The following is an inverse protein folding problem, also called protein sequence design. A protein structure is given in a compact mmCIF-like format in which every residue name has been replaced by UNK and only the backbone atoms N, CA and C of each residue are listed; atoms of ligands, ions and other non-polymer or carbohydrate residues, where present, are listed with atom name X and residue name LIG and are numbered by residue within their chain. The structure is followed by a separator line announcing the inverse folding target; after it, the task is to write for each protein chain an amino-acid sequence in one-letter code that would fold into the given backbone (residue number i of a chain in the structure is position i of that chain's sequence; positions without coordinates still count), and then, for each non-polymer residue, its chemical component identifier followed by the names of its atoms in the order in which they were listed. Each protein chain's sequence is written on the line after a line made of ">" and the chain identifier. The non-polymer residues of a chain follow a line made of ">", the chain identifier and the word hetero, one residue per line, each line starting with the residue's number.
data_IF_729662853430
#
_entry.id   IF_729662853430
#
_cell.length_a   1.000
_cell.length_b   1.000
_cell.length_c   1.000
_cell.angle_alpha   90.00
_cell.angle_beta   90.00
_cell.angle_gamma   90.00
#
_symmetry.space_group_name_H-M   'P 1'
#
loop_
_entity.id
_entity.type
_entity.pdbx_description
1 polymer ?
#
# COMPACT_ATOMS: atom_id res chain seq x y z
N UNK A 1 6.35 -8.85 40.25
CA UNK A 1 5.13 -10.01 39.93
C UNK A 1 4.08 -8.84 39.60
N UNK A 2 4.12 -7.76 39.41
CA UNK A 2 3.11 -6.45 38.84
C UNK A 2 3.00 -5.94 37.71
N UNK A 3 4.88 -6.23 37.12
CA UNK A 3 5.45 -5.99 35.91
C UNK A 3 5.20 -7.12 34.77
N UNK A 4 4.96 -8.00 35.32
CA UNK A 4 4.54 -9.14 34.14
C UNK A 4 3.14 -9.06 34.00
N UNK A 5 2.02 -8.84 34.43
CA UNK A 5 0.18 -8.91 34.46
C UNK A 5 0.75 -7.76 33.37
N UNK A 6 0.95 -6.38 33.52
CA UNK A 6 1.30 -5.40 32.52
C UNK A 6 1.55 -5.44 31.10
N UNK A 7 2.63 -6.80 31.11
CA UNK A 7 3.15 -7.01 29.75
C UNK A 7 2.00 -7.71 29.35
N UNK A 8 1.37 -8.78 29.80
CA UNK A 8 0.47 -10.42 29.39
C UNK A 8 -0.85 -9.29 28.51
N UNK A 9 -1.15 -8.21 29.32
CA UNK A 9 -2.82 -7.59 28.90
C UNK A 9 -2.20 -6.75 27.79
N UNK A 10 -0.87 -6.42 27.48
CA UNK A 10 -0.50 -5.57 26.16
C UNK A 10 -0.55 -6.47 25.06
N UNK A 11 -0.11 -7.50 25.22
CA UNK A 11 0.39 -8.10 24.22
C UNK A 11 -1.63 -9.00 23.51
N UNK A 12 -1.87 -9.30 24.73
CA UNK A 12 -3.25 -9.49 24.78
C UNK A 12 -4.18 -8.22 23.84
N UNK A 13 -4.07 -7.06 24.37
CA UNK A 13 -4.67 -5.85 23.53
C UNK A 13 -4.33 -5.93 22.14
N UNK A 14 -2.94 -6.42 22.24
CA UNK A 14 -2.39 -5.70 20.38
C UNK A 14 -2.38 -6.83 19.79
N UNK A 15 -2.81 -8.57 20.26
CA UNK A 15 -3.55 -9.59 19.39
C UNK A 15 -4.63 -9.47 19.22
N UNK A 16 -5.95 -8.61 20.23
CA UNK A 16 -7.10 -8.36 19.69
C UNK A 16 -7.02 -7.32 18.87
N UNK A 17 -6.63 -6.35 18.48
CA UNK A 17 -6.36 -5.16 17.50
C UNK A 17 -6.42 -5.66 16.22
N UNK A 18 -5.09 -6.99 15.78
CA UNK A 18 -4.64 -7.54 15.05
C UNK A 18 -5.60 -8.61 14.71
N UNK A 19 -6.59 -9.24 15.51
CA UNK A 19 -7.78 -9.71 14.96
C UNK A 19 -8.76 -9.04 14.47
N UNK A 20 -8.76 -8.27 15.03
CA UNK A 20 -10.22 -7.19 14.79
C UNK A 20 -10.32 -6.50 13.04
N UNK A 21 -8.90 -6.36 12.89
CA UNK A 21 -8.40 -6.08 11.00
C UNK A 21 -9.17 -7.10 10.28
N UNK A 22 -8.84 -8.58 10.61
CA UNK A 22 -9.29 -9.58 9.91
C UNK A 22 -10.97 -10.03 10.52
N UNK A 23 -11.66 -9.64 9.76
CA UNK A 23 -13.34 -9.98 10.07
C UNK A 23 -14.04 -10.73 10.02
N UNK A 24 -13.56 -11.96 9.73
CA UNK A 24 -13.68 -13.36 9.60
C UNK A 24 -13.62 -14.39 10.31
N UNK A 25 -12.77 -14.59 11.70
CA UNK A 25 -12.89 -15.25 12.59
C UNK A 25 -13.78 -15.60 13.87
N UNK A 26 -13.99 -16.66 13.95
CA UNK A 26 -15.43 -17.73 14.97
C UNK A 26 -14.55 -17.11 16.34
N UNK A 27 -13.39 -17.28 16.03
CA UNK A 27 -12.35 -16.83 17.57
C UNK A 27 -12.61 -15.62 18.01
N UNK A 28 -13.02 -15.05 16.87
CA UNK A 28 -13.22 -13.38 17.57
C UNK A 28 -14.17 -12.99 18.26
N UNK A 29 -15.61 -13.71 18.76
CA UNK A 29 -16.39 -13.35 19.63
C UNK A 29 -16.19 -13.91 20.73
N UNK A 30 -15.45 -15.08 21.22
CA UNK A 30 -14.61 -15.87 22.60
C UNK A 30 -13.11 -14.94 22.61
N UNK A 31 -12.68 -14.53 21.99
CA UNK A 31 -11.36 -13.48 22.21
C UNK A 31 -12.14 -11.90 22.65
N UNK A 32 -13.23 -11.35 21.96
CA UNK A 32 -13.79 -10.25 22.68
C UNK A 32 -14.62 -10.20 24.08
N UNK A 33 -15.04 -11.35 23.95
CA UNK A 33 -15.65 -12.25 25.27
C UNK A 33 -14.78 -11.63 26.91
N UNK A 34 -14.05 -12.57 26.47
CA UNK A 34 -12.68 -12.60 27.84
C UNK A 34 -12.22 -11.04 27.26
N UNK A 35 -12.04 -10.15 26.63
CA UNK A 35 -11.60 -8.66 26.52
C UNK A 35 -12.26 -7.86 27.11
N UNK A 36 -13.94 -8.21 27.16
CA UNK A 36 -14.60 -7.45 27.53
C UNK A 36 -15.09 -7.97 29.04
N UNK A 37 -14.79 -9.10 29.63
CA UNK A 37 -14.47 -9.72 30.88
C UNK A 37 -13.33 -9.31 31.94
N UNK A 38 -12.09 -8.85 30.83
CA UNK A 38 -11.27 -7.94 31.73
C UNK A 38 -11.22 -6.48 31.99
N UNK A 39 -11.82 -6.51 30.63
CA UNK A 39 -12.31 -5.14 31.03
C UNK A 39 -13.59 -4.26 32.47
N UNK A 40 -14.12 -5.60 32.77
CA UNK A 40 -15.48 -5.47 33.72
C UNK A 40 -14.49 -5.47 35.11
N UNK A 41 -13.72 -5.67 35.28
CA UNK A 41 -13.27 -6.52 36.57
C UNK A 41 -11.91 -5.57 36.74
N UNK A 42 -11.60 -4.38 36.13
CA UNK A 42 -10.33 -3.75 36.73
C UNK A 42 -10.70 -2.10 36.19
N UNK A 43 -10.36 -1.38 36.99
CA UNK A 43 -10.57 -0.13 36.49
C UNK A 43 -9.09 0.27 35.45
N UNK A 44 -9.52 0.67 34.29
CA UNK A 44 -8.38 1.20 33.39
C UNK A 44 -7.73 2.24 33.50
N UNK A 45 -6.38 2.36 33.49
CA UNK A 45 -5.82 3.31 34.20
C UNK A 45 -5.51 3.59 32.38
N UNK A 46 -5.99 4.33 31.97
CA UNK A 46 -5.85 4.54 29.75
C UNK A 46 -3.81 5.69 30.62
N UNK A 47 -3.81 6.32 30.98
CA UNK A 47 -2.67 7.00 31.19
C UNK A 47 -1.68 5.99 31.56
N UNK A 48 -1.79 5.28 32.33
CA UNK A 48 -0.52 3.69 32.75
C UNK A 48 -0.36 3.40 30.94
N UNK A 49 -1.16 2.99 30.50
CA UNK A 49 -1.62 2.17 28.96
C UNK A 49 -0.77 3.08 27.58
N UNK A 50 -1.02 3.97 28.37
CA UNK A 50 -0.18 5.58 27.22
C UNK A 50 1.05 5.65 27.33
N UNK A 51 1.71 5.22 28.62
CA UNK A 51 2.41 5.49 28.96
C UNK A 51 3.65 4.47 28.65
N UNK A 52 2.99 3.04 28.85
CA UNK A 52 3.47 2.03 28.23
C UNK A 52 3.70 1.67 26.73
N UNK A 53 3.10 2.60 26.03
CA UNK A 53 3.48 2.54 24.79
C UNK A 53 4.91 3.03 23.98
N UNK A 54 5.28 2.05 22.89
CA UNK A 54 6.86 2.76 22.79
C UNK A 54 6.63 4.01 22.11
N UNK A 55 7.75 4.35 22.34
CA UNK A 55 7.60 5.61 21.91
C UNK A 55 7.31 5.99 20.35
N UNK A 56 6.78 7.42 19.51
CA UNK A 56 6.95 7.05 18.08
C UNK A 56 8.23 7.63 17.82
N UNK A 57 8.02 6.62 16.84
CA UNK A 57 9.55 6.40 16.19
C UNK A 57 9.51 8.02 14.64
N UNK A 58 8.21 8.00 14.51
CA UNK A 58 8.11 9.60 13.76
C UNK A 58 8.89 11.10 13.69
N UNK A 59 9.46 11.36 12.97
CA UNK A 59 9.80 12.52 12.96
C UNK A 59 8.67 13.66 12.37
N UNK A 60 9.25 14.89 12.93
CA UNK A 60 7.74 16.07 12.74
C UNK A 60 7.23 16.17 10.98
N UNK A 61 6.90 15.91 10.93
CA UNK A 61 5.99 16.44 9.38
C UNK A 61 6.50 17.50 8.63
N UNK A 62 7.39 18.46 9.42
CA UNK A 62 7.49 19.59 8.80
C UNK A 62 9.44 19.13 8.31
N UNK A 63 9.82 18.62 9.12
CA UNK A 63 11.24 17.92 9.11
C UNK A 63 11.16 17.04 8.34
N UNK A 64 10.24 16.04 8.17
CA UNK A 64 10.11 14.83 6.75
C UNK A 64 9.51 15.59 5.56
N UNK A 65 8.92 16.62 5.15
CA UNK A 65 8.69 17.60 4.05
C UNK A 65 9.83 18.21 3.68
N UNK A 66 10.69 18.84 4.72
CA UNK A 66 11.90 19.87 4.21
C UNK A 66 13.19 18.77 3.92
N UNK A 67 13.47 17.52 4.27
CA UNK A 67 14.04 16.90 4.29
C UNK A 67 13.79 16.04 2.62
N UNK A 68 12.33 15.66 2.07
CA UNK A 68 11.87 15.10 0.87
C UNK A 68 12.19 16.21 -0.06
N UNK A 69 11.52 17.88 0.34
CA UNK A 69 12.12 18.99 -0.51
C UNK A 69 13.41 18.65 -1.18
N UNK A 70 14.77 18.72 -0.14
CA UNK A 70 16.32 18.73 -0.04
C UNK A 70 16.43 17.39 -1.18
N UNK A 71 15.72 16.65 -1.18
CA UNK A 71 15.92 15.49 -2.05
C UNK A 71 15.67 15.24 -3.45
N UNK A 72 14.58 16.52 -3.38
CA UNK A 72 14.19 16.64 -5.05
C UNK A 72 15.11 17.46 -5.07
N UNK A 73 15.32 18.74 -5.11
CA UNK A 73 16.38 19.89 -5.30
C UNK A 73 17.54 18.98 -5.78
N UNK A 74 18.24 17.95 -4.65
CA UNK A 74 19.24 17.23 -4.94
C UNK A 74 19.44 16.14 -6.12
N UNK A 75 18.34 15.92 -6.91
CA UNK A 75 17.86 14.81 -8.05
C UNK A 75 18.56 13.30 -7.15
N UNK A 76 17.84 13.17 -6.14
CA UNK A 76 17.82 12.50 -4.96
C UNK A 76 16.80 11.86 -4.76
N UNK A 77 15.85 12.41 -5.03
CA UNK A 77 14.30 11.81 -4.84
C UNK A 77 13.41 10.76 -5.81
N UNK A 78 12.99 9.99 -5.20
CA UNK A 78 12.50 8.37 -5.97
C UNK A 78 10.94 8.55 -5.61
N UNK A 79 10.19 8.63 -6.77
CA UNK A 79 9.01 8.50 -6.43
C UNK A 79 8.50 6.85 -6.36
N UNK A 80 8.29 6.16 -5.55
CA UNK A 80 7.40 4.76 -5.23
C UNK A 80 6.08 4.88 -5.39
N UNK A 81 5.16 4.56 -6.66
CA UNK A 81 3.97 4.71 -7.04
C UNK A 81 3.30 3.52 -6.65
N UNK A 82 2.22 3.31 -6.26
CA UNK A 82 1.19 1.63 -6.23
C UNK A 82 -0.37 2.01 -6.32
N UNK A 83 -1.02 1.09 -6.76
CA UNK A 83 -2.13 0.92 -6.59
C UNK A 83 -2.98 2.25 -6.58
N UNK A 84 -2.94 2.85 -5.61
CA UNK A 84 -3.68 3.79 -5.13
C UNK A 84 -3.48 5.42 -6.08
N UNK A 85 -2.58 5.35 -6.33
CA UNK A 85 -2.60 6.67 -7.61
C UNK A 85 -3.52 6.16 -8.64
N UNK A 86 -3.77 5.06 -9.12
CA UNK A 86 -4.65 4.83 -10.64
C UNK A 86 -6.36 4.30 -10.20
N UNK A 87 -6.74 4.53 -8.97
CA UNK A 87 -7.84 3.79 -8.33
C UNK A 87 -8.85 4.92 -8.97
N UNK A 88 -8.55 6.17 -8.87
CA UNK A 88 -9.70 7.06 -9.27
C UNK A 88 -10.00 6.93 -10.93
N UNK A 89 -8.93 6.75 -11.91
CA UNK A 89 -8.87 6.37 -13.23
C UNK A 89 -9.71 5.48 -13.52
N UNK A 90 -10.37 4.55 -12.58
CA UNK A 90 -10.89 2.88 -12.21
C UNK A 90 -10.30 2.04 -12.04
N UNK A 91 -9.02 2.09 -11.87
CA UNK A 91 -8.53 1.08 -12.06
C UNK A 91 -8.45 -0.10 -10.78
N UNK A 92 -8.87 -1.25 -10.93
CA UNK A 92 -9.38 -1.93 -9.28
C UNK A 92 -8.26 -2.20 -9.29
N UNK A 93 -8.55 -2.19 -7.53
CA UNK A 93 -7.85 -2.22 -6.64
C UNK A 93 -7.25 -4.32 -6.80
N UNK A 94 -6.17 -4.72 -6.32
CA UNK A 94 -5.61 -5.47 -5.93
C UNK A 94 -6.67 -7.43 -6.18
N UNK A 95 -7.30 -7.03 -5.08
CA UNK A 95 -8.48 -7.80 -4.98
C UNK A 95 -9.77 -7.94 -5.93
N UNK A 96 -10.38 -6.63 -6.34
CA UNK A 96 -11.00 -6.68 -7.15
C UNK A 96 -10.38 -7.11 -8.70
N UNK A 97 -9.76 -6.90 -9.08
CA UNK A 97 -8.77 -7.77 -10.07
C UNK A 97 -9.05 -8.71 -9.88
N UNK A 98 -8.35 -9.85 -8.78
CA UNK A 98 -8.40 -11.06 -9.05
C UNK A 98 -10.21 -11.57 -9.36
N UNK A 99 -11.16 -10.31 -8.53
CA UNK A 99 -12.68 -10.75 -8.54
C UNK A 99 -13.05 -11.04 -10.03
N UNK A 100 -11.94 -9.81 -10.37
CA UNK A 100 -13.08 -9.79 -11.89
C UNK A 100 -12.22 -10.62 -12.65
N UNK A 101 -11.14 -11.33 -12.87
CA UNK A 101 -10.30 -12.60 -13.51
C UNK A 101 -11.15 -14.24 -13.13
N UNK A 102 -11.26 -14.25 -11.90
CA UNK A 102 -12.09 -15.33 -11.52
C UNK A 102 -13.63 -15.39 -12.41
N UNK A 103 -14.08 -14.24 -11.92
CA UNK A 103 -15.64 -14.09 -12.74
C UNK A 103 -15.64 -14.17 -14.47
N UNK A 104 -14.57 -13.54 -15.21
CA UNK A 104 -14.51 -13.71 -16.87
C UNK A 104 -13.64 -15.25 -16.74
N UNK A 105 -13.04 -16.43 -16.17
CA UNK A 105 -12.55 -17.20 -16.36
C UNK A 105 -14.13 -17.86 -16.47
N UNK A 106 -14.72 -18.19 -15.13
CA UNK A 106 -16.20 -18.31 -15.00
C UNK A 106 -17.34 -18.65 -16.00
N UNK A 107 -17.34 -17.28 -16.26
CA UNK A 107 -18.28 -16.93 -17.25
C UNK A 107 -17.62 -17.32 -18.99
N UNK A 108 -16.77 -17.01 -19.16
CA UNK A 108 -16.55 -17.89 -20.69
C UNK A 108 -16.32 -19.49 -20.61
N UNK A 109 -16.19 -19.96 -19.53
CA UNK A 109 -16.08 -21.45 -19.53
C UNK A 109 -17.65 -22.10 -20.01
N UNK A 110 -18.68 -21.47 -18.39
CA UNK A 110 -19.57 -22.18 -18.22
C UNK A 110 -20.61 -21.72 -18.58
N UNK A 111 -20.83 -20.47 -19.49
CA UNK A 111 -22.30 -19.67 -19.81
C UNK A 111 -22.79 -19.25 -18.52
N UNK A 112 -22.00 -18.88 -17.20
CA UNK A 112 -22.76 -19.07 -15.85
C UNK A 112 -23.09 -17.40 -16.01
N UNK A 113 -24.53 -17.03 -15.76
CA UNK A 113 -24.30 -15.84 -14.98
C UNK A 113 -23.74 -14.92 -14.51
N UNK A 114 -23.65 -13.61 -14.87
CA UNK A 114 -23.01 -12.42 -14.12
C UNK A 114 -23.22 -12.74 -12.81
N UNK A 115 -24.43 -12.91 -12.25
CA UNK A 115 -24.99 -12.78 -10.75
C UNK A 115 -25.27 -14.60 -10.30
N UNK A 116 -24.26 -15.66 -10.54
CA UNK A 116 -24.03 -16.66 -10.00
C UNK A 116 -21.93 -16.29 -9.71
N UNK A 117 -21.40 -15.58 -10.57
CA UNK A 117 -20.20 -15.14 -10.61
C UNK A 117 -20.07 -14.41 -9.24
N UNK A 118 -21.09 -13.26 -9.20
CA UNK A 118 -21.05 -12.27 -8.05
C UNK A 118 -21.11 -12.95 -6.41
N UNK A 119 -22.29 -13.64 -6.63
CA UNK A 119 -22.82 -14.98 -5.39
C UNK A 119 -21.01 -15.70 -5.33
N UNK A 120 -20.60 -16.54 -6.19
CA UNK A 120 -19.35 -16.98 -6.12
C UNK A 120 -17.72 -15.88 -5.37
N UNK A 121 -18.10 -15.16 -5.99
CA UNK A 121 -17.34 -13.88 -5.42
C UNK A 121 -17.76 -13.32 -3.59
N UNK A 122 -18.42 -13.58 -3.52
CA UNK A 122 -19.05 -13.20 -2.36
C UNK A 122 -18.81 -14.40 -0.94
N UNK A 123 -18.97 -15.66 -1.57
CA UNK A 123 -18.77 -16.76 -0.51
C UNK A 123 -17.09 -16.91 -0.51
N UNK A 124 -16.77 -17.25 -1.86
CA UNK A 124 -15.16 -17.07 -1.87
C UNK A 124 -14.54 -16.10 -2.11
N UNK A 125 -13.44 -15.96 -0.86
CA UNK A 125 -12.54 -14.80 -0.52
C UNK A 125 -11.08 -15.75 -0.42
N UNK A 126 -10.73 -16.07 -1.40
CA UNK A 126 -9.10 -17.34 -1.39
C UNK A 126 -8.18 -15.89 -1.18
N UNK A 127 -7.03 -16.38 -0.62
CA UNK A 127 -6.15 -15.31 -0.67
C UNK A 127 -5.72 -15.08 -1.41
N UNK A 128 -5.24 -13.65 -1.93
CA UNK A 128 -5.19 -13.02 -3.04
C UNK A 128 -3.98 -14.23 -4.05
N UNK A 129 -2.67 -14.23 -3.03
CA UNK A 129 -1.33 -14.55 -3.88
C UNK A 129 -2.26 -16.09 -4.13
N UNK A 130 -3.07 -16.98 -3.49
CA UNK A 130 -2.89 -18.45 -4.22
C UNK A 130 -3.81 -18.06 -5.43
N UNK A 131 -5.09 -17.52 -5.16
CA UNK A 131 -5.43 -17.13 -6.21
C UNK A 131 -5.28 -16.56 -7.79
N UNK A 132 -3.78 -15.82 -7.51
CA UNK A 132 -3.04 -15.41 -8.33
C UNK A 132 -2.34 -16.52 -9.19
N UNK A 133 -1.67 -17.47 -8.50
CA UNK A 133 -1.13 -18.10 -8.59
C UNK A 133 -2.36 -19.47 -9.40
N UNK A 134 -3.10 -19.42 -8.91
CA UNK A 134 -4.20 -20.97 -10.13
C UNK A 134 -4.52 -20.21 -11.05
N UNK A 135 -5.09 -19.10 -11.30
CA UNK A 135 -5.33 -18.22 -12.13
C UNK A 135 -4.50 -18.62 -13.57
N UNK A 136 -3.21 -18.04 -13.01
CA UNK A 136 -1.75 -18.11 -13.80
C UNK A 136 -1.59 -19.34 -14.88
N UNK A 137 -1.51 -20.46 -13.81
CA UNK A 137 -1.71 -21.54 -14.03
C UNK A 137 -2.67 -22.71 -14.79
N UNK A 138 -3.90 -21.80 -14.65
CA UNK A 138 -5.45 -22.08 -15.66
C UNK A 138 -5.06 -21.79 -17.01
N UNK A 139 -4.51 -20.08 -17.15
CA UNK A 139 -4.38 -19.35 -18.32
C UNK A 139 -3.29 -20.20 -19.25
N UNK A 140 -2.14 -20.90 -18.67
CA UNK A 140 -0.78 -21.43 -18.94
C UNK A 140 -1.37 -22.87 -19.75
N UNK A 141 -2.00 -23.52 -18.81
CA UNK A 141 -2.59 -24.67 -19.31
C UNK A 141 -3.39 -24.98 -20.85
N UNK A 142 -4.66 -23.71 -20.83
CA UNK A 142 -5.57 -23.56 -21.78
C UNK A 142 -5.02 -22.90 -23.35
N UNK A 143 -3.90 -22.50 -23.24
CA UNK A 143 -3.46 -22.25 -24.37
C UNK A 143 -4.02 -20.92 -25.48
N UNK A 144 -5.37 -20.26 -24.84
CA UNK A 144 -6.36 -19.37 -25.76
C UNK A 144 -6.07 -18.15 -25.59
N UNK A 145 -5.14 -17.69 -24.89
CA UNK A 145 -4.94 -16.22 -24.60
C UNK A 145 -3.30 -16.51 -23.64
N UNK A 146 -2.92 -15.28 -23.94
CA UNK A 146 -1.22 -15.49 -22.82
C UNK A 146 -2.14 -14.66 -21.91
N UNK A 147 -1.87 -14.99 -20.69
CA UNK A 147 -2.15 -14.47 -18.99
C UNK A 147 -2.29 -13.09 -19.05
N UNK A 148 -0.98 -12.43 -19.49
CA UNK A 148 -1.08 -10.99 -19.66
C UNK A 148 -1.91 -10.33 -20.35
N UNK A 149 -2.38 -10.93 -21.69
CA UNK A 149 -3.21 -10.16 -22.77
C UNK A 149 -4.86 -10.21 -21.49
N UNK A 150 -5.37 -11.16 -20.81
CA UNK A 150 -6.39 -11.34 -20.41
C UNK A 150 -6.24 -10.28 -18.93
N UNK A 151 -5.37 -10.08 -18.15
CA UNK A 151 -4.96 -9.38 -16.96
C UNK A 151 -5.42 -7.76 -17.34
N UNK A 152 -4.84 -7.51 -19.28
CA UNK A 152 -4.74 -6.59 -19.54
C UNK A 152 -6.65 -5.86 -19.92
N UNK A 153 -6.49 -6.71 -20.44
CA UNK A 153 -8.12 -6.90 -20.92
C UNK A 153 -8.88 -6.39 -19.73
N UNK A 154 -9.28 -6.87 -18.59
CA UNK A 154 -9.63 -7.24 -17.39
C UNK A 154 -9.64 -5.31 -16.46
N UNK A 155 -7.62 -5.24 -17.12
CA UNK A 155 -7.45 -4.29 -15.99
C UNK A 155 -7.93 -2.72 -16.86
N UNK A 156 -8.03 -2.69 -18.00
CA UNK A 156 -8.73 -1.38 -18.76
C UNK A 156 -9.99 -1.85 -18.56
N UNK A 157 -10.62 -2.18 -18.31
CA UNK A 157 -12.27 -2.72 -18.61
C UNK A 157 -13.03 -1.34 -18.42
N UNK A 158 -12.67 -0.76 -17.07
CA UNK A 158 -13.30 0.54 -16.87
C UNK A 158 -12.28 1.83 -16.89
N UNK A 159 -11.50 1.69 -17.13
CA UNK A 159 -10.61 2.84 -17.20
C UNK A 159 -11.09 3.96 -18.09
N UNK A 160 -10.80 5.12 -17.50
CA UNK A 160 -11.39 6.68 -18.01
C UNK A 160 -10.03 7.30 -17.51
N UNK A 161 -8.94 7.59 -19.09
CA UNK A 161 -7.43 7.86 -18.62
C UNK A 161 -7.52 9.57 -18.87
N UNK A 162 -8.38 9.85 -19.53
CA UNK A 162 -8.94 11.42 -19.24
C UNK A 162 -9.97 11.78 -17.96
N UNK A 163 -10.08 11.23 -17.25
CA UNK A 163 -10.13 11.63 -15.47
C UNK A 163 -9.30 12.91 -15.39
N UNK A 164 -9.64 13.93 -14.51
CA UNK A 164 -9.05 14.67 -13.99
C UNK A 164 -8.47 14.39 -12.77
N UNK A 165 -6.90 14.18 -12.29
CA UNK A 165 -7.13 13.74 -10.77
C UNK A 165 -5.97 14.94 -10.75
N UNK A 166 -6.05 15.62 -9.22
CA UNK A 166 -5.34 16.56 -8.76
C UNK A 166 -3.65 15.39 -8.40
N UNK A 167 -3.85 14.67 -7.60
CA UNK A 167 -2.76 13.85 -7.41
C UNK A 167 -2.04 13.36 -8.63
N UNK A 168 -2.75 13.23 -9.46
CA UNK A 168 -1.74 12.71 -11.06
C UNK A 168 -0.75 13.61 -11.68
N UNK A 169 -1.68 14.64 -11.58
CA UNK A 169 -1.38 16.52 -11.98
C UNK A 169 0.05 16.88 -11.08
N UNK A 170 -0.09 16.46 -9.73
CA UNK A 170 1.27 17.25 -9.25
C UNK A 170 2.06 16.18 -9.40
N UNK A 171 2.23 14.95 -9.91
CA UNK A 171 2.94 14.20 -10.04
C UNK A 171 3.23 14.65 -11.20
N UNK A 172 2.69 14.33 -12.22
CA UNK A 172 3.20 15.50 -13.31
C UNK A 172 4.00 16.56 -13.72
N UNK A 173 3.44 17.23 -12.38
CA UNK A 173 4.73 18.21 -12.15
C UNK A 173 5.77 18.23 -11.52
N UNK A 174 6.08 17.45 -10.89
CA UNK A 174 6.82 17.11 -10.39
C UNK A 174 8.51 16.43 -11.11
N UNK A 175 7.53 15.50 -12.22
CA UNK A 175 8.17 14.69 -13.42
C UNK A 175 8.79 16.36 -14.22
N UNK A 176 8.22 16.91 -14.42
CA UNK A 176 8.55 17.82 -15.06
C UNK A 176 9.37 19.08 -14.36
N UNK A 177 10.57 19.13 -14.65
CA UNK A 177 11.45 20.57 -14.36
C UNK A 177 11.87 21.13 -15.36
N UNK A 178 11.19 22.73 -15.03
CA UNK A 178 10.69 23.62 -16.03
C UNK A 178 12.30 24.19 -15.89
N UNK A 179 12.99 23.78 -17.68
CA UNK A 179 14.20 24.76 -18.04
C UNK A 179 15.11 23.95 -17.57
N UNK A 180 15.97 22.91 -17.03
CA UNK A 180 16.55 22.12 -15.98
C UNK A 180 15.75 20.69 -16.33
N UNK A 181 17.28 19.83 -16.33
CA UNK A 181 17.47 18.04 -16.16
C UNK A 181 16.02 17.81 -15.34
N UNK A 182 15.70 17.01 -15.28
CA UNK A 182 14.61 16.25 -14.42
C UNK A 182 15.21 16.28 -12.89
N UNK A 183 14.44 16.52 -11.93
CA UNK A 183 14.85 17.40 -10.57
C UNK A 183 14.64 15.57 -9.80
N UNK A 184 13.49 14.69 -10.11
CA UNK A 184 13.24 12.99 -9.89
C UNK A 184 14.76 12.34 -10.28
N UNK A 185 14.94 11.64 -9.25
CA UNK A 185 16.04 10.35 -9.65
C UNK A 185 15.61 9.53 -10.71
N UNK A 186 14.33 8.96 -10.29
CA UNK A 186 13.36 7.87 -10.99
C UNK A 186 11.67 7.81 -10.50
N UNK A 187 11.16 6.97 -11.16
CA UNK A 187 10.05 6.22 -10.79
C UNK A 187 10.03 5.20 -10.74
N UNK A 188 10.25 4.25 -9.64
CA UNK A 188 9.45 2.89 -9.46
C UNK A 188 7.97 2.89 -9.66
N UNK A 189 6.98 2.39 -9.96
CA UNK A 189 6.35 1.18 -9.90
C UNK A 189 5.59 0.12 -9.95
N UNK A 190 4.84 -0.20 -8.99
CA UNK A 190 4.26 -1.77 -9.10
C UNK A 190 2.67 -1.43 -9.52
N UNK A 191 2.55 -0.58 -10.40
CA UNK A 191 1.18 -0.65 -11.05
C UNK A 191 2.01 -1.56 -12.65
N UNK A 192 0.65 -2.31 -13.10
CA UNK A 192 1.02 -2.47 -14.35
C UNK A 192 0.09 -1.65 -15.28
N UNK A 193 -0.42 -0.66 -15.25
CA UNK A 193 -0.74 0.23 -15.69
C UNK A 193 0.56 1.26 -16.87
N UNK A 194 -0.57 2.31 -17.92
CA UNK A 194 0.01 2.77 -18.31
C UNK A 194 -0.55 4.30 -17.86
N UNK A 195 -1.33 4.77 -17.10
CA UNK A 195 -1.81 5.91 -17.03
C UNK A 195 -1.15 7.23 -16.77
N UNK A 196 0.22 6.91 -16.00
CA UNK A 196 0.97 7.76 -15.83
C UNK A 196 2.01 8.35 -17.06
N UNK A 197 2.31 7.65 -17.87
CA UNK A 197 2.94 7.58 -19.39
C UNK A 197 2.11 8.78 -20.21
N UNK A 198 0.64 7.79 -20.20
CA UNK A 198 -0.29 8.69 -21.06
C UNK A 198 -0.41 9.94 -20.50
N UNK A 199 -0.21 10.63 -19.24
CA UNK A 199 -0.60 12.18 -18.72
C UNK A 199 0.76 12.66 -18.93
N UNK A 200 1.65 11.56 -18.96
CA UNK A 200 3.32 12.90 -19.50
C UNK A 200 3.14 12.85 -20.52
N UNK A 201 2.90 12.21 -21.96
CA UNK A 201 2.56 12.49 -23.16
C UNK A 201 1.73 13.03 -23.56
N UNK A 202 0.64 13.58 -22.78
CA UNK A 202 -0.47 14.46 -22.63
C UNK A 202 0.28 16.06 -22.11
N UNK A 203 0.90 15.93 -21.66
CA UNK A 203 1.43 17.30 -21.42
C UNK A 203 1.63 18.50 -22.38
N UNK A 204 1.94 17.26 -23.90
CA UNK A 204 2.46 19.10 -24.87
C UNK A 204 3.61 19.37 -24.56
N UNK A 205 4.35 19.20 -23.39
CA UNK A 205 5.89 18.89 -23.24
C UNK A 205 6.93 17.73 -23.54
N UNK A 206 8.05 18.19 -24.21
CA UNK A 206 8.87 17.18 -24.43
C UNK A 206 9.67 16.39 -23.08
N UNK A 207 8.90 15.87 -22.23
CA UNK A 207 9.42 15.25 -21.35
C UNK A 207 9.71 14.03 -21.54
N UNK A 208 11.19 13.85 -21.50
CA UNK A 208 11.91 12.63 -21.97
C UNK A 208 11.92 11.69 -20.86
N UNK A 209 11.20 10.33 -21.03
CA UNK A 209 10.46 9.55 -19.89
C UNK A 209 10.83 8.48 -20.31
N UNK A 210 11.10 6.88 -20.03
CA UNK A 210 11.25 5.78 -20.19
C UNK A 210 11.19 4.42 -19.47
N UNK A 211 9.77 3.88 -19.56
CA UNK A 211 9.19 2.81 -19.31
C UNK A 211 10.49 1.65 -19.27
N UNK A 212 10.81 0.99 -18.10
CA UNK A 212 11.78 0.36 -17.76
C UNK A 212 11.04 -1.14 -17.31
N UNK A 213 11.10 -2.25 -17.99
CA UNK A 213 9.90 -3.29 -17.37
C UNK A 213 10.31 -4.81 -17.92
N UNK A 214 11.87 -5.00 -18.01
CA UNK A 214 12.93 -5.71 -18.79
C UNK A 214 14.06 -5.58 -18.52
N UNK A 215 14.68 -6.81 -18.90
CA UNK A 215 16.41 -6.79 -19.23
C UNK A 215 16.71 -5.93 -21.02
N UNK A 216 17.40 -5.32 -21.64
CA UNK A 216 17.81 -5.14 -22.36
C UNK A 216 17.36 -3.55 -22.31
N UNK A 217 16.01 -3.02 -21.75
CA UNK A 217 15.63 -1.52 -22.25
C UNK A 217 16.57 -0.61 -21.81
N UNK A 218 17.61 -0.03 -22.83
CA UNK A 218 18.70 1.14 -22.51
C UNK A 218 17.38 2.65 -21.96
N UNK A 219 18.05 3.55 -21.18
CA UNK A 219 17.66 4.54 -20.68
C UNK A 219 19.20 5.82 -21.27
N UNK A 220 18.29 6.48 -22.23
CA UNK A 220 19.44 7.56 -22.85
C UNK A 220 19.39 8.67 -21.58
N UNK A 221 20.61 9.45 -21.84
CA UNK A 221 20.82 10.93 -21.11
C UNK A 221 19.54 11.32 -21.28
N UNK A 222 19.21 11.92 -20.08
CA UNK A 222 18.22 12.85 -20.13
C UNK A 222 16.89 12.28 -19.87
N UNK A 223 16.38 11.01 -19.81
CA UNK A 223 15.52 10.27 -19.84
C UNK A 223 15.23 10.19 -17.98
N UNK A 224 13.70 10.41 -17.88
CA UNK A 224 13.50 10.33 -16.54
C UNK A 224 12.78 9.23 -16.23
N UNK A 225 13.60 7.90 -15.66
CA UNK A 225 13.78 6.28 -15.78
C UNK A 225 12.16 6.20 -14.85
N UNK A 226 11.11 5.28 -15.62
CA UNK A 226 9.74 4.86 -14.99
C UNK A 226 10.02 2.69 -14.67
N UNK A 227 10.34 2.40 -13.77
CA UNK A 227 10.80 1.33 -13.34
C UNK A 227 9.26 0.15 -13.16
N UNK A 228 8.69 -0.07 -14.26
CA UNK A 228 7.96 -1.30 -13.75
C UNK A 228 8.21 -2.95 -12.86
N UNK A 229 8.26 -2.41 -11.84
CA UNK A 229 9.15 -3.67 -11.14
C UNK A 229 8.17 -5.04 -10.97
N UNK A 230 7.00 -5.00 -11.18
CA UNK A 230 5.98 -6.00 -11.31
C UNK A 230 5.59 -6.25 -12.67
N UNK A 231 6.31 -5.41 -13.48
CA UNK A 231 5.48 -5.68 -14.66
C UNK A 231 5.06 -4.58 -15.56
N UNK A 232 4.59 -4.30 -17.15
CA UNK A 232 4.07 -3.48 -17.40
C UNK A 232 3.10 -3.42 -18.88
N UNK A 233 1.48 -3.38 -18.28
CA UNK A 233 0.90 -3.92 -19.77
C UNK A 233 0.10 -2.60 -20.04
N UNK A 234 0.49 -1.56 -21.07
CA UNK A 234 0.01 -0.76 -21.52
C UNK A 234 -1.18 -0.80 -22.79
N UNK A 235 -1.69 0.29 -22.58
CA UNK A 235 -3.22 -0.44 -23.02
C UNK A 235 -3.31 -0.78 -24.74
N UNK A 236 -2.62 0.36 -25.24
CA UNK A 236 -2.90 0.85 -27.07
C UNK A 236 -1.52 -0.36 -27.44
N UNK A 237 -0.36 -0.94 -26.67
CA UNK A 237 0.80 -1.71 -27.19
C UNK A 237 0.78 -3.11 -27.34
N UNK A 238 1.38 -3.19 -28.43
CA UNK A 238 1.76 -4.51 -28.19
C UNK A 238 2.64 -5.80 -27.49
N UNK A 239 1.82 -6.40 -26.65
CA UNK A 239 2.50 -7.01 -25.74
C UNK A 239 3.69 -7.89 -26.16
N UNK A 240 4.71 -7.97 -25.92
CA UNK A 240 6.14 -8.55 -25.95
C UNK A 240 6.19 -9.62 -24.67
N UNK A 241 7.21 -10.42 -25.18
CA UNK A 241 7.79 -11.55 -24.27
C UNK A 241 8.10 -11.00 -22.76
N UNK A 242 8.52 -9.88 -23.17
CA UNK A 242 8.97 -8.39 -21.79
C UNK A 242 8.16 -7.79 -21.29
N UNK A 243 7.07 -8.21 -21.39
CA UNK A 243 6.20 -7.63 -20.26
C UNK A 243 5.09 -8.39 -19.49
N UNK A 244 6.10 -9.42 -19.09
CA UNK A 244 5.88 -10.31 -17.50
C UNK A 244 5.14 -9.89 -17.07
N UNK A 245 4.15 -10.14 -15.90
CA UNK A 245 3.63 -9.53 -14.74
C UNK A 245 4.24 -10.21 -13.12
N UNK A 246 4.29 -9.77 -12.51
CA UNK A 246 4.42 -10.28 -11.10
C UNK A 246 2.91 -10.67 -10.64
N UNK A 247 2.67 -11.29 -10.57
CA UNK A 247 1.25 -11.61 -10.33
C UNK A 247 1.09 -12.51 -9.40
N UNK A 248 0.98 -13.73 -9.30
CA UNK A 248 0.82 -15.07 -8.27
C UNK A 248 1.97 -15.53 -7.51
N UNK A 249 1.73 -16.27 -6.53
CA UNK A 249 2.86 -16.81 -5.58
C UNK A 249 4.30 -17.55 -5.95
N UNK A 250 4.02 -18.06 -6.92
CA UNK A 250 5.08 -18.42 -8.10
C UNK A 250 5.83 -17.71 -8.49
N UNK A 251 5.41 -16.16 -9.24
CA UNK A 251 6.19 -15.49 -9.18
C UNK A 251 7.08 -14.87 -7.79
N UNK A 252 6.01 -14.55 -6.66
CA UNK A 252 7.24 -14.16 -5.73
C UNK A 252 7.84 -15.18 -5.14
N UNK A 253 7.86 -16.25 -5.15
CA UNK A 253 8.62 -17.15 -4.84
C UNK A 253 10.10 -17.34 -5.96
N UNK A 254 9.94 -17.08 -7.18
CA UNK A 254 11.07 -16.67 -7.94
C UNK A 254 11.91 -15.01 -7.74
N UNK A 255 11.11 -14.06 -7.50
CA UNK A 255 11.47 -12.99 -7.08
C UNK A 255 12.71 -13.60 -4.98
N UNK A 256 12.15 -14.12 -4.79
CA UNK A 256 12.57 -14.51 -3.10
C UNK A 256 13.99 -15.27 -3.72
N UNK A 257 13.56 -15.94 -4.73
CA UNK A 257 15.13 -16.92 -4.67
C UNK A 257 16.30 -16.49 -5.91
N UNK A 258 15.49 -15.31 -6.55
CA UNK A 258 17.15 -14.00 -7.83
C UNK A 258 16.36 -13.25 -6.88
N UNK A 259 17.82 -13.02 -5.76
CA UNK A 259 17.63 -11.68 -5.28
C UNK A 259 19.11 -11.01 -6.42
N UNK A 260 19.26 -11.43 -7.72
CA UNK A 260 20.03 -10.59 -8.53
C UNK A 260 18.83 -10.43 -9.77
N UNK A 261 17.94 -10.53 -9.80
CA UNK A 261 16.84 -10.07 -10.78
C UNK A 261 17.13 -8.54 -11.12
N UNK A 262 16.68 -8.31 -11.94
CA UNK A 262 16.55 -6.25 -12.75
C UNK A 262 16.41 -5.94 -11.64
N UNK A 263 14.59 -6.37 -11.32
CA UNK A 263 14.06 -5.29 -10.86
C UNK A 263 14.40 -5.38 -8.86
N UNK A 264 14.45 -6.61 -8.23
CA UNK A 264 15.09 -6.68 -7.11
C UNK A 264 16.41 -5.61 -6.96
N UNK A 265 17.48 -5.87 -8.06
CA UNK A 265 18.64 -4.72 -7.98
C UNK A 265 18.42 -2.97 -8.05
N UNK A 266 17.74 -3.06 -9.16
CA UNK A 266 16.93 -1.53 -9.27
C UNK A 266 16.33 -1.46 -7.70
N UNK A 267 15.44 -2.00 -7.08
CA UNK A 267 14.88 -1.34 -6.06
C UNK A 267 15.98 -1.31 -4.80
N UNK A 268 16.40 -2.08 -4.85
CA UNK A 268 17.91 -2.51 -3.86
C UNK A 268 18.44 -0.95 -3.63
N UNK A 269 18.94 -0.62 -4.95
CA UNK A 269 20.27 0.32 -5.35
C UNK A 269 19.61 1.56 -4.68
N UNK A 270 18.20 2.30 -5.38
CA UNK A 270 17.45 3.06 -4.94
C UNK A 270 17.18 2.86 -3.57
N UNK A 271 16.66 2.08 -2.84
CA UNK A 271 16.03 2.20 -1.44
C UNK A 271 17.83 2.69 -0.24
N UNK A 272 18.57 2.06 -1.02
CA UNK A 272 19.98 2.34 -0.66
C UNK A 272 20.06 3.71 -0.86
N UNK A 273 20.78 4.51 -1.87
CA UNK A 273 21.34 5.75 -2.11
C UNK A 273 20.60 6.63 -2.37
N UNK A 274 18.90 6.10 -2.60
CA UNK A 274 18.04 7.75 -2.86
C UNK A 274 17.00 8.26 -1.12
N UNK A 275 16.45 9.30 -1.50
CA UNK A 275 14.85 9.42 -0.62
C UNK A 275 14.25 9.12 -1.72
N UNK A 276 13.08 8.05 -0.73
CA UNK A 276 12.06 7.55 -1.72
C UNK A 276 10.43 7.95 -0.85
N UNK A 277 9.55 8.17 -1.45
CA UNK A 277 8.69 8.32 -1.07
C UNK A 277 7.88 7.86 -1.51
N UNK A 278 6.33 6.87 -0.71
CA UNK A 278 5.67 5.76 -1.21
C UNK A 278 4.01 6.75 -1.11
N UNK A 279 3.66 6.81 -2.74
CA UNK A 279 2.27 7.49 -2.77
C UNK A 279 1.59 6.18 -3.17
N UNK A 280 0.21 6.27 -2.61
CA UNK A 280 -0.97 4.84 -3.18
C UNK A 280 -0.11 3.36 -2.81
N UNK A 281 0.83 3.05 -1.56
CA UNK A 281 0.75 2.15 -1.48
C UNK A 281 0.58 1.99 -0.08
N UNK A 282 0.66 0.24 0.36
CA UNK A 282 0.45 0.59 2.06
C UNK A 282 1.44 -0.20 2.60
N UNK A 283 2.73 -0.61 2.17
CA UNK A 283 3.92 -1.14 2.57
C UNK A 283 3.50 -2.53 2.71
N UNK A 284 2.44 -3.54 2.40
CA UNK A 284 2.23 -4.19 2.81
C UNK A 284 2.60 -5.94 2.30
N UNK A 285 3.37 -5.74 0.68
CA UNK A 285 3.64 -6.24 -0.05
C UNK A 285 5.33 -6.94 0.43
N UNK A 286 5.03 -8.04 1.04
CA UNK A 286 6.15 -8.95 1.41
C UNK A 286 7.39 -8.37 0.90
N UNK A 287 7.69 -8.88 -0.56
CA UNK A 287 8.56 -8.55 -1.40
C UNK A 287 9.45 -6.85 -0.94
N UNK A 288 8.67 -5.91 -0.98
CA UNK A 288 8.98 -4.28 -1.28
C UNK A 288 9.56 -4.39 0.52
N UNK A 289 9.05 -5.09 1.53
CA UNK A 289 9.61 -4.67 3.04
C UNK A 289 10.76 -5.69 2.95
N UNK A 290 11.09 -7.05 2.72
CA UNK A 290 12.31 -7.66 1.82
C UNK A 290 13.44 -6.80 1.67
N UNK A 291 12.73 -5.94 0.40
CA UNK A 291 14.05 -5.39 -0.29
C UNK A 291 14.13 -4.14 0.59
N UNK A 292 13.95 -3.50 1.24
CA UNK A 292 13.92 -1.97 2.18
C UNK A 292 14.50 -3.08 3.42
N UNK A 293 14.51 -3.68 3.81
CA UNK A 293 15.60 -4.57 5.09
C UNK A 293 16.90 -4.22 4.51
N UNK A 294 16.73 -5.30 3.36
CA UNK A 294 17.85 -5.48 2.53
C UNK A 294 19.09 -4.20 2.14
N UNK A 295 18.19 -3.05 1.93
CA UNK A 295 18.76 -1.86 1.59
C UNK A 295 18.91 -0.68 2.70
N UNK A 296 18.19 -1.19 4.18
CA UNK A 296 18.50 -0.81 5.17
C UNK A 296 19.74 -1.08 6.20
N UNK A 297 20.23 -2.75 6.29
CA UNK A 297 21.45 -3.40 6.65
C UNK A 297 22.38 -2.78 5.92
N UNK A 298 22.51 -2.58 4.23
CA UNK A 298 23.70 -2.13 3.69
C UNK A 298 24.04 -0.17 3.75
N UNK A 299 23.37 0.38 4.34
CA UNK A 299 22.96 1.63 4.46
C UNK A 299 24.21 1.81 6.06
N UNK A 300 24.32 1.19 6.70
CA UNK A 300 24.76 1.38 8.17
C UNK A 300 24.61 2.71 8.98
N UNK A 301 25.49 3.67 9.57
CA UNK A 301 24.72 4.38 10.36
C UNK A 301 24.30 5.70 9.55
N UNK A 302 24.62 5.75 8.00
CA UNK A 302 24.30 7.02 7.36
C UNK A 302 22.82 6.44 7.00
N UNK A 303 21.80 6.37 7.80
CA UNK A 303 20.78 6.33 7.25
C UNK A 303 19.32 7.22 6.65
N UNK A 304 19.10 7.12 5.10
CA UNK A 304 18.55 8.11 4.16
C UNK A 304 16.83 7.65 5.01
N UNK A 305 16.33 8.45 5.41
CA UNK A 305 14.99 8.54 6.01
C UNK A 305 14.39 8.31 4.19
N UNK A 306 13.02 7.02 4.58
CA UNK A 306 12.35 7.20 3.14
C UNK A 306 10.98 7.74 3.61
N UNK A 307 9.89 7.78 2.68
CA UNK A 307 8.45 8.74 3.73
C UNK A 307 7.03 7.61 2.64
N UNK A 308 6.16 7.56 3.80
CA UNK A 308 5.26 7.22 3.36
C UNK A 308 4.06 7.98 4.00
N UNK A 309 3.03 8.28 3.17
CA UNK A 309 1.85 9.33 3.59
C UNK A 309 0.77 7.61 4.08
N UNK A 310 0.04 8.21 5.15
CA UNK A 310 -0.64 7.04 5.83
C UNK A 310 -2.28 8.50 6.48
N UNK A 311 -3.08 7.68 6.47
CA UNK A 311 -4.40 8.64 6.74
C UNK A 311 -4.82 8.33 7.84
N UNK A 312 -4.68 9.05 9.19
CA UNK A 312 -5.44 8.80 10.14
C UNK A 312 -6.92 8.17 10.15
N UNK A 313 -7.08 7.63 11.52
CA UNK A 313 -8.48 7.06 11.29
C UNK A 313 -9.01 8.00 11.97
N UNK A 314 -10.22 7.88 11.06
CA UNK A 314 -11.83 8.86 11.67
C UNK A 314 -11.93 8.16 12.40
N UNK A 315 -11.88 9.42 13.96
CA UNK A 315 -12.12 8.63 15.21
C UNK A 315 -14.06 8.53 15.42
N UNK A 316 -15.12 9.04 14.35
CA UNK A 316 -16.41 9.38 14.16
C UNK A 316 -16.49 7.72 13.49
N UNK A 317 -15.93 7.14 12.66
CA UNK A 317 -16.14 5.94 12.27
C UNK A 317 -15.52 4.93 13.24
N UNK A 318 -14.37 5.11 13.63
CA UNK A 318 -13.97 4.10 15.16
C UNK A 318 -15.21 4.33 15.82
N UNK A 319 -15.41 5.20 16.45
CA UNK A 319 -16.88 5.39 17.51
C UNK A 319 -18.16 4.47 16.79
N UNK A 320 -18.57 5.10 15.73
CA UNK A 320 -19.20 4.22 15.26
C UNK A 320 -19.30 2.91 15.46
N UNK A 321 -18.07 2.15 15.08
CA UNK A 321 -17.81 0.22 14.69
C UNK A 321 -17.52 0.25 16.35
N UNK A 322 -17.12 0.84 16.89
CA UNK A 322 -17.22 0.86 18.93
C UNK A 322 -18.65 0.34 19.21
N UNK A 323 -19.63 1.62 19.22
CA UNK A 323 -21.26 1.66 19.38
C UNK A 323 -21.68 0.36 18.71
N UNK A 324 -21.71 0.28 17.48
CA UNK A 324 -22.23 -0.55 16.62
C UNK A 324 -21.47 -2.29 17.47
N UNK A 325 -20.41 -2.65 17.55
CA UNK A 325 -20.12 -3.73 18.98
C UNK A 325 -20.52 -3.96 20.39
N UNK A 326 -20.65 -2.79 20.10
CA UNK A 326 -21.16 -2.79 22.43
C UNK A 326 -22.68 -3.08 22.10
N UNK A 327 -23.39 -2.27 21.15
CA UNK A 327 -24.87 -2.99 20.98
C UNK A 327 -25.34 -3.91 20.37
N UNK A 328 -24.36 -5.26 19.95
CA UNK A 328 -24.53 -6.29 19.49
C UNK A 328 -25.16 -7.44 20.77
N UNK A 329 -26.12 -8.11 20.36
CA UNK A 329 -26.96 -8.79 21.52
C UNK A 329 -26.14 -9.65 22.55
N UNK A 330 -24.83 -9.87 22.15
CA UNK A 330 -23.71 -10.54 22.45
C UNK A 330 -23.42 -10.16 23.98
N UNK A 331 -23.49 -9.07 23.47
CA UNK A 331 -22.77 -7.78 24.50
C UNK A 331 -24.05 -7.65 25.49
N UNK A 332 -25.27 -6.95 25.09
CA UNK A 332 -26.23 -6.19 25.37
C UNK A 332 -26.90 -7.49 26.55
N UNK A 333 -26.76 -8.66 26.72
CA UNK A 333 -26.28 -9.31 28.14
C UNK A 333 -25.86 -9.08 28.91
N UNK A 334 -25.56 -8.21 29.21
CA UNK A 334 -24.18 -7.25 30.27
C UNK A 334 -24.47 -6.19 30.85
N UNK A 335 -25.49 -5.48 31.08
CA UNK A 335 -26.51 -3.90 31.54
C UNK A 335 -25.27 -3.35 32.49
N UNK A 336 -24.16 -4.13 32.57
CA UNK A 336 -22.78 -3.53 33.27
C UNK A 336 -21.95 -2.77 32.38
N UNK A 337 -21.83 -1.81 31.90
CA UNK A 337 -20.96 -1.34 30.89
C UNK A 337 -20.27 -0.60 31.53
N UNK A 338 -19.89 -0.81 33.31
CA UNK A 338 -19.42 -0.06 34.44
C UNK A 338 -17.80 -0.42 34.02
N UNK A 339 -17.07 0.73 33.07
CA UNK A 339 -15.40 1.40 33.78
C UNK A 339 -15.23 2.00 32.33
N UNK A 340 -16.09 1.24 31.10
CA UNK A 340 -15.55 2.00 29.63
C UNK A 340 -15.83 3.39 29.70
N UNK A 341 -14.49 4.04 29.97
CA UNK A 341 -14.69 5.95 29.36
C UNK A 341 -14.56 5.55 27.63
N UNK A 342 -15.79 5.81 27.20
CA UNK A 342 -15.87 5.86 25.41
C UNK A 342 -14.79 6.78 24.75
N UNK A 343 -14.51 7.60 24.98
CA UNK A 343 -14.28 8.74 24.62
C UNK A 343 -12.11 8.52 24.78
N UNK A 344 -11.89 8.30 26.08
CA UNK A 344 -10.86 7.30 26.26
C UNK A 344 -9.99 6.06 25.58
N UNK A 345 -10.97 5.48 25.59
CA UNK A 345 -10.72 4.25 24.75
C UNK A 345 -10.70 4.59 23.04
N UNK A 346 -11.54 5.60 22.42
CA UNK A 346 -11.45 5.92 21.48
C UNK A 346 -10.17 6.62 20.71
N UNK A 347 -9.19 7.15 22.12
CA UNK A 347 -7.72 8.15 21.57
C UNK A 347 -7.02 7.15 21.98
N UNK A 348 -6.95 6.16 23.26
CA UNK A 348 -6.43 5.04 23.33
C UNK A 348 -6.19 4.09 22.08
N UNK A 349 -6.97 3.83 21.62
CA UNK A 349 -6.89 2.81 20.09
C UNK A 349 -6.38 3.35 18.84
N UNK A 350 -6.91 4.74 18.77
CA UNK A 350 -5.85 5.26 17.57
C UNK A 350 -4.68 5.80 18.24
N UNK A 351 -4.55 5.93 19.03
CA UNK A 351 -2.46 6.07 19.79
C UNK A 351 -1.81 4.82 19.50
N UNK A 352 -2.68 3.97 20.05
CA UNK A 352 -2.07 2.25 19.47
C UNK A 352 -2.11 2.08 18.02
N UNK A 353 -2.58 2.42 17.11
CA UNK A 353 -2.68 2.46 15.70
C UNK A 353 -1.84 3.00 15.40
N UNK A 354 -1.85 4.37 15.37
CA UNK A 354 -0.74 5.46 14.87
C UNK A 354 1.03 5.04 15.20
N UNK A 355 1.04 4.79 16.86
CA UNK A 355 2.72 4.02 16.95
C UNK A 355 3.10 2.77 16.55
N UNK A 356 1.98 1.73 16.28
CA UNK A 356 2.02 0.61 15.69
C UNK A 356 2.49 0.51 14.54
N UNK A 357 1.77 1.55 13.47
CA UNK A 357 1.87 2.32 12.43
C UNK A 357 3.28 2.38 11.75
N UNK A 358 3.65 3.52 12.61
CA UNK A 358 4.83 4.63 12.81
C UNK A 358 6.07 3.38 13.16
N UNK A 359 5.91 2.51 13.98
CA UNK A 359 7.08 1.99 14.34
C UNK A 359 7.25 0.97 13.10
N UNK A 360 6.05 0.01 13.17
CA UNK A 360 6.43 -1.06 11.68
C UNK A 360 6.97 -0.23 10.38
N UNK A 361 6.38 1.00 10.23
CA UNK A 361 7.21 1.36 8.91
C UNK A 361 8.43 2.11 9.44
N UNK A 362 8.93 2.88 10.33
CA UNK A 362 10.54 3.08 10.94
C UNK A 362 11.46 1.36 11.02
N UNK A 363 10.92 0.14 10.73
CA UNK A 363 11.47 -0.51 11.14
C UNK A 363 12.20 -1.63 10.03
N UNK A 364 12.02 -0.26 8.87
CA UNK A 364 12.09 -0.84 7.87
C UNK A 364 13.02 0.81 7.17
N UNK A 365 13.34 1.39 7.97
CA UNK A 365 13.66 2.46 7.63
C UNK A 365 12.61 4.10 7.25
N UNK A 366 11.26 3.70 7.04
CA UNK A 366 10.55 4.97 6.38
C UNK A 366 9.61 5.10 7.34
N UNK A 367 9.79 6.50 7.54
CA UNK A 367 8.92 7.52 8.07
C UNK A 367 7.56 8.00 7.56
N UNK A 368 6.53 7.84 8.94
CA UNK A 368 5.07 7.98 8.53
C UNK A 368 4.95 9.07 8.51
N UNK A 369 4.42 9.87 7.29
CA UNK A 369 3.63 11.13 7.24
C UNK A 369 2.20 10.98 7.59
N UNK A 370 1.89 11.59 8.82
CA UNK A 370 0.11 11.29 8.43
C UNK A 370 -0.62 12.23 7.99
N UNK A 371 -1.55 11.85 7.17
CA UNK A 371 -2.78 12.86 6.78
C UNK A 371 -3.84 12.86 7.18
N UNK A 372 -4.88 14.03 7.08
CA UNK A 372 -6.26 13.42 7.74
C UNK A 372 -6.71 13.63 6.31
N UNK A 373 -6.91 13.74 5.38
CA UNK A 373 -7.29 13.28 4.35
C UNK A 373 -6.09 12.93 2.87
N UNK A 374 -6.60 11.93 1.79
CA UNK A 374 -6.29 11.71 0.61
C UNK A 374 -5.47 13.05 0.17
N UNK A 375 -6.71 13.82 -0.22
CA UNK A 375 -6.17 15.17 -0.75
C UNK A 375 -5.68 16.10 -0.24
N UNK A 376 -4.61 16.03 0.59
CA UNK A 376 -3.77 16.69 1.08
C UNK A 376 -2.31 16.43 0.33
N UNK A 377 -2.51 15.37 -0.44
CA UNK A 377 -0.84 14.70 -0.73
C UNK A 377 -0.68 15.69 -1.92
N UNK A 378 -1.55 15.98 -3.34
CA UNK A 378 -1.36 17.15 -4.32
C UNK A 378 -0.47 18.29 -3.58
N UNK A 379 -1.69 19.52 -2.54
CA UNK A 379 -0.71 20.15 -2.11
C UNK A 379 0.70 20.05 -1.28
N UNK A 380 1.08 18.54 -0.73
CA UNK A 380 2.12 18.40 0.29
C UNK A 380 3.18 18.42 -1.25
N UNK A 381 2.87 17.57 -2.07
CA UNK A 381 3.75 17.76 -3.42
C UNK A 381 4.23 19.11 -4.11
N UNK A 382 2.97 19.43 -4.48
CA UNK A 382 2.93 21.12 -4.62
C UNK A 382 4.18 21.78 -3.78
N UNK A 383 4.13 21.73 -2.37
CA UNK A 383 4.88 22.40 -1.42
C UNK A 383 6.46 22.43 -1.79
N UNK A 384 6.84 20.45 -1.73
CA UNK A 384 7.78 19.76 -1.75
C UNK A 384 8.29 20.58 -3.50
N UNK A 385 8.12 20.03 -4.58
CA UNK A 385 8.61 20.85 -5.69
C UNK A 385 8.24 23.10 -5.84
N UNK A 386 7.85 22.85 -5.07
CA UNK A 386 7.99 24.71 -4.86
C UNK A 386 8.97 25.14 -4.07
N UNK A 387 9.81 24.37 -3.25
CA UNK A 387 10.60 24.22 -2.11
C UNK A 387 10.21 25.31 -1.21
N UNK A 388 8.86 25.18 -0.76
CA UNK A 388 8.42 25.98 0.47
C UNK A 388 7.99 24.99 1.95
N UNK A 389 8.35 24.00 1.78
CA UNK A 389 7.97 22.89 2.59
C UNK A 389 8.88 23.10 4.11
#
# INVERSE_FOLDING_TARGET
>A
MAENKSNESFIDAHRIIRKYLNKNDSDYQDTFKRYTEILKNSKIDYNSLLGNLPKSASISKRQSLKNISNAYQNEKLVLVLGAGISLEFGVPSWNLLLQNLMVHTIEKENNVSSVLSKLFNDIFTPNPLIAGRYLQEYFDSNNSSSFESMVREVLYSKIDKDKDSELMNEIVKICVAPGKSKNLDSIITYNFDDILEYKLDKTGLEVPFKSVYGLGIEIKNGELPIYHVHGYLPEDKKLTDSNKITFGESNYHQQYSDLYSWNNMVQINKFRENTCIFIGSSLTDPNIRRLLDIALKQKGNKRKHHYIFKKKIDDKQLSEKLKKMLESPQIISNKNNAGLDFDETIKLLTEIYERFEENDSASFGVQTIWIDDWDEIPEILKKIRENVA
#
